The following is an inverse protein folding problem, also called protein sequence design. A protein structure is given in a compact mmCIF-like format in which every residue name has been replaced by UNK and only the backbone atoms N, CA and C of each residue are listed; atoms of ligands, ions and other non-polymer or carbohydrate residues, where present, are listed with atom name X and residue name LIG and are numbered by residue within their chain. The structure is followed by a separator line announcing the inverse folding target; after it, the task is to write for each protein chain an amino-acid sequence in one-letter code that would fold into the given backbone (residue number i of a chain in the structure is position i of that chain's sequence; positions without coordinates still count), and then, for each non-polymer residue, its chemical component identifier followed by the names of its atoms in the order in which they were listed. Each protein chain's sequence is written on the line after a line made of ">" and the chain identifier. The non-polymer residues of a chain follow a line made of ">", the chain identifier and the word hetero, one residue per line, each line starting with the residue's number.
data_IF_857110022955
#
_entry.id   IF_857110022955
#
_cell.length_a   1.000
_cell.length_b   1.000
_cell.length_c   1.000
_cell.angle_alpha   90.00
_cell.angle_beta   90.00
_cell.angle_gamma   90.00
#
_symmetry.space_group_name_H-M   'P 1'
#
loop_
_entity.id
_entity.type
_entity.pdbx_description
1 polymer ?
#
# COMPACT_ATOMS: atom_id res chain seq x y z
N UNK A 1 -7.05 -14.00 4.49
CA UNK A 1 -5.80 -13.57 4.46
C UNK A 1 -4.78 -13.61 5.26
N UNK A 2 -3.84 -13.82 5.08
CA UNK A 2 -3.13 -13.14 5.89
C UNK A 2 -2.36 -11.56 5.34
N UNK A 3 -2.42 -10.82 6.46
CA UNK A 3 -2.37 -9.41 5.81
C UNK A 3 -1.03 -8.74 6.07
N UNK A 4 -0.25 -8.56 4.80
CA UNK A 4 1.39 -8.22 4.95
C UNK A 4 2.05 -7.13 5.92
N UNK A 5 3.55 -7.69 5.99
CA UNK A 5 3.95 -6.45 6.67
C UNK A 5 3.92 -5.01 6.55
N UNK A 6 3.99 -5.01 5.15
CA UNK A 6 3.53 -3.49 4.74
C UNK A 6 2.30 -2.96 4.66
N UNK A 7 1.23 -3.98 4.86
CA UNK A 7 -0.27 -3.28 5.12
C UNK A 7 -0.25 -3.14 6.49
N UNK A 8 0.15 -3.94 7.33
CA UNK A 8 0.06 -3.97 8.70
C UNK A 8 0.90 -2.34 9.05
N UNK A 9 1.89 -2.10 8.66
CA UNK A 9 2.66 -0.70 8.72
C UNK A 9 1.97 0.81 8.24
N UNK A 10 1.42 0.17 7.22
CA UNK A 10 0.40 1.47 6.97
C UNK A 10 -0.56 1.71 7.71
N UNK A 11 -1.54 0.42 7.93
CA UNK A 11 -2.65 1.37 9.07
C UNK A 11 -2.15 1.28 10.22
N UNK A 12 -1.27 0.57 10.83
CA UNK A 12 -0.67 1.18 11.96
C UNK A 12 -0.03 2.55 12.36
N UNK A 13 0.52 2.73 11.66
CA UNK A 13 1.16 4.73 11.34
C UNK A 13 0.23 5.62 10.76
N UNK A 14 -1.24 5.10 10.41
CA UNK A 14 -2.26 6.11 10.31
C UNK A 14 -1.91 6.44 8.71
N UNK A 15 -0.67 6.48 7.62
CA UNK A 15 -0.49 6.66 6.40
C UNK A 15 -1.79 6.16 5.70
N UNK A 16 -2.39 5.77 5.69
CA UNK A 16 -3.72 5.08 5.01
C UNK A 16 -4.87 4.55 5.68
N UNK A 17 -6.44 5.12 5.23
CA UNK A 17 -7.15 4.17 6.33
C UNK A 17 -7.48 3.01 5.70
N UNK A 18 -8.06 1.75 6.24
CA UNK A 18 -8.87 0.60 6.01
C UNK A 18 -9.39 0.60 4.25
N UNK A 19 -10.35 2.04 3.99
CA UNK A 19 -10.87 2.00 2.95
C UNK A 19 -9.88 2.25 1.76
N UNK A 20 -9.13 3.27 1.95
CA UNK A 20 -7.94 3.31 0.92
C UNK A 20 -7.05 2.10 0.73
N UNK A 21 -6.85 1.44 1.49
CA UNK A 21 -6.12 -0.11 1.56
C UNK A 21 -7.33 -1.11 1.03
N UNK A 22 -8.38 -1.42 1.02
CA UNK A 22 -9.23 -1.72 -0.07
C UNK A 22 -9.27 -1.86 -1.40
N UNK A 23 -9.56 -0.50 -2.03
CA UNK A 23 -9.41 0.41 -2.53
C UNK A 23 -8.05 0.24 -3.16
N UNK A 24 -6.89 0.11 -3.07
CA UNK A 24 -5.42 -0.12 -4.05
C UNK A 24 -5.72 -1.61 -4.06
N UNK A 25 -5.74 -2.38 -3.07
CA UNK A 25 -5.50 -4.13 -3.13
C UNK A 25 -6.64 -4.17 -4.25
N UNK A 26 -7.82 -3.69 -4.69
CA UNK A 26 -8.51 -3.50 -6.03
C UNK A 26 -8.19 -3.16 -7.45
N UNK A 27 -6.86 -1.84 -7.13
CA UNK A 27 -6.00 -1.22 -8.31
C UNK A 27 -5.02 -2.15 -8.52
N UNK A 28 -4.62 -3.05 -7.58
CA UNK A 28 -3.38 -3.73 -7.63
C UNK A 28 -3.64 -4.88 -9.00
N UNK A 29 -4.63 -5.16 -8.33
CA UNK A 29 -5.29 -6.90 -9.08
C UNK A 29 -5.50 -6.40 -10.45
N UNK A 30 -6.50 -5.39 -10.92
CA UNK A 30 -6.50 -4.27 -11.74
C UNK A 30 -5.77 -4.60 -12.81
N UNK A 31 -4.45 -3.39 -11.79
CA UNK A 31 -3.39 -3.28 -13.29
C UNK A 31 -2.06 -4.36 -13.22
N UNK A 32 -2.72 -5.27 -12.16
CA UNK A 32 -1.81 -6.57 -12.31
C UNK A 32 -0.09 -6.06 -11.90
N UNK A 33 -0.30 -4.71 -10.71
CA UNK A 33 0.44 -4.20 -9.64
C UNK A 33 0.53 -4.85 -8.48
N UNK A 34 1.71 -4.44 -7.86
CA UNK A 34 1.95 -4.08 -6.79
C UNK A 34 1.50 -3.04 -5.12
N UNK A 35 0.77 -3.55 -4.05
CA UNK A 35 0.38 -2.58 -3.28
C UNK A 35 1.61 -1.57 -3.39
N UNK A 36 2.44 -1.59 -2.97
CA UNK A 36 3.51 -0.54 -2.96
C UNK A 36 3.15 0.34 -4.20
N UNK A 37 3.55 0.16 -5.42
CA UNK A 37 3.45 0.88 -7.01
C UNK A 37 2.19 1.75 -6.62
N UNK A 38 0.92 0.22 -6.45
CA UNK A 38 -0.34 1.34 -6.59
C UNK A 38 -0.21 2.43 -5.41
N UNK A 39 -0.04 2.65 -4.44
CA UNK A 39 -0.07 3.52 -3.26
C UNK A 39 1.17 4.82 -3.48
N UNK A 40 1.87 4.86 -4.58
CA UNK A 40 3.26 5.68 -5.25
C UNK A 40 2.47 6.41 -6.24
N UNK A 41 1.67 5.25 -7.00
CA UNK A 41 0.99 6.30 -8.18
C UNK A 41 -0.13 6.46 -7.52
N UNK A 42 -0.97 6.62 -7.12
CA UNK A 42 -2.18 7.31 -6.37
C UNK A 42 -1.79 8.39 -5.76
N UNK A 43 -0.39 9.15 -5.12
CA UNK A 43 -0.41 9.99 -4.33
C UNK A 43 -0.08 9.55 -3.06
N UNK A 44 -0.54 8.38 -2.42
CA UNK A 44 -0.84 8.17 -0.96
C UNK A 44 0.33 7.91 -0.41
N UNK A 45 1.54 7.74 -0.73
CA UNK A 45 2.59 7.88 -0.21
C UNK A 45 3.95 8.41 -0.66
N UNK A 46 4.73 9.11 -0.10
CA UNK A 46 5.91 9.62 -1.00
C UNK A 46 7.08 8.59 -1.39
N UNK A 47 7.76 8.82 -1.65
CA UNK A 47 8.96 8.20 -2.31
C UNK A 47 9.81 7.45 -1.43
N UNK A 48 10.18 7.98 -0.05
CA UNK A 48 10.64 7.02 0.71
C UNK A 48 9.81 6.55 1.74
N UNK A 49 8.56 6.35 1.75
CA UNK A 49 7.51 5.30 2.75
C UNK A 49 7.50 4.53 1.22
N UNK A 50 7.43 4.64 0.30
CA UNK A 50 7.26 3.65 -0.81
C UNK A 50 8.97 3.05 -1.15
N UNK A 51 9.95 3.23 -0.84
CA UNK A 51 11.29 2.67 -0.39
C UNK A 51 10.97 1.69 0.63
N UNK A 52 10.68 2.33 1.40
CA UNK A 52 10.30 1.17 2.97
C UNK A 52 9.81 0.16 2.49
N UNK A 53 8.43 0.09 1.99
CA UNK A 53 7.81 -0.88 1.67
C UNK A 53 8.08 -2.01 0.79
N UNK A 54 9.15 -1.75 -0.22
CA UNK A 54 9.43 -2.52 -1.17
C UNK A 54 10.62 -3.57 -0.28
N UNK A 55 11.23 -3.15 0.93
CA UNK A 55 12.01 -3.91 2.08
C UNK A 55 11.26 -4.83 3.24
N UNK A 56 9.93 -4.50 3.31
CA UNK A 56 9.26 -5.30 4.28
C UNK A 56 8.86 -6.67 3.59
#
# INVERSE_FOLDING_TARGET
>A
METSAAENYLLASKLITEAQLARVRELAQLWQGTLPIVLWKLGLIDLDTFALLIEL
#
